data_IF_868274554167
#
_entry.id   IF_868274554167
#
_cell.length_a   1.000
_cell.length_b   1.000
_cell.length_c   1.000
_cell.angle_alpha   90.00
_cell.angle_beta   90.00
_cell.angle_gamma   90.00
#
_symmetry.space_group_name_H-M   'P 1'
#
loop_
_entity.id
_entity.type
_entity.pdbx_description
1 polymer ?
#
# COMPACT_ATOMS: atom_id res chain seq x y z
N UNK A 1 -20.91 30.64 -41.02
CA UNK A 1 -19.88 29.43 -40.32
C UNK A 1 -20.81 29.30 -39.07
N UNK A 2 -21.02 27.99 -39.06
CA UNK A 2 -21.71 27.51 -37.93
C UNK A 2 -20.54 27.02 -36.99
N UNK A 3 -20.96 26.99 -35.34
CA UNK A 3 -20.55 26.91 -34.42
C UNK A 3 -19.22 25.38 -34.24
N UNK A 4 -20.21 25.00 -35.49
CA UNK A 4 -19.65 23.30 -35.58
C UNK A 4 -18.60 23.28 -36.23
N UNK A 5 -17.84 24.35 -36.86
CA UNK A 5 -16.48 24.26 -37.91
C UNK A 5 -15.31 24.55 -37.52
N UNK A 6 -15.78 25.79 -36.28
CA UNK A 6 -14.72 25.97 -35.25
C UNK A 6 -13.76 24.88 -34.14
N UNK A 7 -14.70 24.57 -33.62
CA UNK A 7 -14.69 23.24 -32.79
C UNK A 7 -13.69 22.10 -33.67
N UNK A 8 -13.47 22.04 -34.91
CA UNK A 8 -13.23 20.89 -35.62
C UNK A 8 -11.52 20.95 -36.25
N UNK A 9 -11.35 22.35 -36.48
CA UNK A 9 -10.13 23.57 -36.53
C UNK A 9 -9.66 23.17 -35.22
N UNK A 10 -10.15 23.26 -33.96
CA UNK A 10 -8.81 23.44 -32.68
C UNK A 10 -8.45 21.77 -32.42
N UNK A 11 -9.21 21.10 -33.14
CA UNK A 11 -8.42 19.63 -32.91
C UNK A 11 -7.58 18.96 -34.13
N UNK A 12 -7.26 20.12 -35.10
CA UNK A 12 -6.56 19.37 -36.36
C UNK A 12 -5.09 19.47 -35.88
N UNK A 13 -4.25 18.55 -36.22
CA UNK A 13 -2.94 19.26 -36.20
C UNK A 13 -2.83 19.78 -37.62
N UNK A 14 -2.09 21.54 -37.25
CA UNK A 14 -1.12 21.92 -37.97
C UNK A 14 -0.51 20.92 -39.18
N UNK A 15 -0.63 21.02 -40.46
CA UNK A 15 0.65 20.46 -41.42
C UNK A 15 1.26 21.52 -42.22
N UNK A 16 2.80 21.63 -41.78
CA UNK A 16 3.63 22.48 -41.98
C UNK A 16 4.01 22.28 -43.41
N UNK A 17 3.67 23.52 -44.39
CA UNK A 17 4.22 23.53 -45.79
C UNK A 17 5.39 23.13 -46.02
N UNK A 18 5.92 22.42 -46.87
CA UNK A 18 7.10 22.17 -47.51
C UNK A 18 8.31 23.00 -47.16
N UNK A 19 9.76 22.84 -46.98
CA UNK A 19 10.21 23.63 -46.65
C UNK A 19 11.15 23.55 -48.32
N UNK A 20 11.39 24.61 -48.56
CA UNK A 20 12.23 25.03 -49.97
C UNK A 20 13.59 24.13 -49.65
N UNK A 21 14.46 24.07 -50.62
CA UNK A 21 15.41 23.24 -50.44
C UNK A 21 16.83 24.03 -49.67
N UNK A 22 16.78 25.49 -49.66
CA UNK A 22 17.72 26.21 -49.16
C UNK A 22 17.11 26.33 -47.71
N UNK A 23 15.98 26.04 -47.20
CA UNK A 23 15.81 25.87 -45.61
C UNK A 23 15.99 24.70 -45.01
N UNK A 24 15.52 23.43 -46.15
CA UNK A 24 16.38 21.96 -45.75
C UNK A 24 17.69 21.85 -45.43
N UNK A 25 18.50 22.54 -46.27
CA UNK A 25 19.73 22.49 -45.60
C UNK A 25 19.92 23.54 -44.59
N UNK A 26 19.75 24.88 -44.40
CA UNK A 26 19.80 24.89 -43.34
C UNK A 26 19.48 24.34 -41.98
N UNK A 27 18.08 23.69 -41.76
CA UNK A 27 17.63 22.84 -40.90
C UNK A 27 18.25 21.74 -40.83
N UNK A 28 18.80 21.16 -41.45
CA UNK A 28 19.68 19.98 -41.48
C UNK A 28 21.31 20.67 -40.86
N UNK A 29 21.58 21.51 -40.97
CA UNK A 29 22.95 22.04 -40.51
C UNK A 29 22.40 22.54 -38.99
N UNK A 30 21.32 22.81 -39.02
CA UNK A 30 21.09 23.08 -37.31
C UNK A 30 20.83 22.36 -36.66
N UNK A 31 19.77 20.82 -36.93
CA UNK A 31 19.29 20.21 -36.24
C UNK A 31 20.21 19.13 -35.83
N UNK A 32 21.06 19.35 -34.49
CA UNK A 32 21.37 18.00 -33.57
C UNK A 32 19.96 17.39 -33.42
N UNK A 33 20.30 15.88 -33.76
CA UNK A 33 19.94 15.00 -33.30
C UNK A 33 19.21 15.15 -31.68
N UNK A 34 18.21 15.09 -30.98
CA UNK A 34 17.79 14.91 -29.89
C UNK A 34 17.78 13.21 -29.33
N UNK A 35 18.04 11.95 -30.55
CA UNK A 35 18.51 11.16 -30.22
C UNK A 35 19.83 10.77 -29.74
N UNK A 36 19.86 9.32 -28.56
CA UNK A 36 20.80 9.20 -28.17
C UNK A 36 20.60 7.61 -28.60
N UNK A 37 22.19 7.01 -29.43
CA UNK A 37 22.06 6.05 -29.55
C UNK A 37 22.10 4.57 -28.02
N UNK A 38 20.96 4.19 -28.10
CA UNK A 38 20.90 3.31 -26.88
C UNK A 38 21.20 2.28 -26.71
N UNK A 39 21.30 1.65 -28.26
CA UNK A 39 22.06 0.20 -28.67
C UNK A 39 21.92 -0.16 -30.18
N UNK A 40 22.64 -1.13 -30.94
CA UNK A 40 23.15 -1.33 -31.88
C UNK A 40 24.70 -1.58 -31.86
N UNK A 41 24.93 -1.47 -33.40
CA UNK A 41 26.46 -1.58 -33.01
C UNK A 41 27.14 -0.60 -33.57
N UNK A 42 28.23 -0.01 -33.36
CA UNK A 42 28.95 1.15 -33.28
C UNK A 42 29.48 0.63 -34.77
N UNK A 43 29.88 1.72 -35.67
CA UNK A 43 30.69 1.90 -36.92
C UNK A 43 30.40 0.34 -37.86
N UNK A 44 29.20 0.07 -37.76
CA UNK A 44 28.81 -1.05 -38.52
C UNK A 44 29.07 -2.74 -38.00
N UNK A 45 30.29 -2.83 -37.11
CA UNK A 45 31.21 -3.78 -36.54
C UNK A 45 30.21 -4.69 -36.02
N UNK A 46 30.19 -6.20 -36.29
CA UNK A 46 29.25 -7.17 -35.24
C UNK A 46 29.76 -7.21 -34.08
N UNK A 47 29.41 -7.35 -32.76
CA UNK A 47 30.14 -7.95 -31.68
C UNK A 47 30.15 -9.45 -31.86
N UNK A 48 30.91 -9.50 -30.97
CA UNK A 48 31.65 -11.41 -30.96
C UNK A 48 30.84 -12.01 -30.14
N UNK A 49 29.63 -11.11 -29.14
CA UNK A 49 28.63 -11.97 -28.38
C UNK A 49 27.57 -12.85 -29.77
N UNK A 50 27.36 -13.98 -29.61
CA UNK A 50 26.23 -14.64 -30.15
C UNK A 50 24.85 -13.91 -29.33
N UNK A 51 24.18 -14.06 -30.79
CA UNK A 51 22.52 -13.50 -30.10
C UNK A 51 22.34 -14.78 -28.65
N UNK A 52 22.84 -16.08 -28.56
CA UNK A 52 22.38 -16.42 -27.45
C UNK A 52 23.18 -16.46 -26.32
N UNK A 53 24.06 -15.99 -26.48
CA UNK A 53 24.83 -15.07 -25.08
C UNK A 53 24.41 -14.28 -25.08
N UNK A 54 23.72 -13.26 -25.67
CA UNK A 54 23.22 -12.09 -25.27
C UNK A 54 21.95 -12.35 -24.47
N UNK A 55 20.97 -13.69 -25.01
CA UNK A 55 19.83 -13.85 -24.17
C UNK A 55 20.17 -14.40 -22.70
N UNK A 56 21.32 -15.54 -22.86
CA UNK A 56 21.67 -15.77 -21.93
C UNK A 56 22.02 -14.79 -20.87
N UNK A 57 22.68 -13.73 -20.67
CA UNK A 57 22.97 -12.96 -20.38
C UNK A 57 21.94 -12.21 -19.58
N UNK A 58 21.03 -11.50 -20.66
CA UNK A 58 19.81 -11.05 -20.17
C UNK A 58 18.58 -11.63 -19.13
N UNK A 59 18.83 -13.26 -19.19
CA UNK A 59 17.92 -14.21 -18.58
C UNK A 59 19.11 -13.89 -17.12
N UNK A 60 20.22 -13.92 -16.87
CA UNK A 60 20.81 -13.98 -15.98
C UNK A 60 21.17 -12.75 -15.06
N UNK A 61 21.14 -11.85 -15.65
CA UNK A 61 21.02 -10.01 -15.19
C UNK A 61 20.22 -9.51 -15.37
N UNK A 62 18.98 -9.71 -15.81
CA UNK A 62 18.19 -8.70 -16.11
C UNK A 62 17.47 -9.62 -14.66
N UNK A 63 16.76 -7.84 -14.05
CA UNK A 63 15.99 -8.39 -12.22
C UNK A 63 15.03 -8.79 -12.52
N UNK A 64 14.74 -9.92 -12.13
CA UNK A 64 13.59 -11.15 -11.88
C UNK A 64 13.25 -10.99 -10.50
N UNK A 65 12.99 -10.18 -9.36
CA UNK A 65 12.79 -10.01 -7.70
C UNK A 65 12.22 -8.44 -7.40
N UNK A 66 11.81 -7.38 -8.55
CA UNK A 66 10.78 -6.30 -8.68
C UNK A 66 9.28 -7.45 -8.64
N UNK A 67 8.99 -8.20 -8.76
CA UNK A 67 7.73 -9.05 -9.02
C UNK A 67 6.30 -8.14 -8.45
N UNK A 68 6.69 -6.95 -8.52
CA UNK A 68 4.84 -6.06 -8.62
C UNK A 68 4.70 -5.48 -9.66
N UNK A 69 5.45 -5.35 -10.71
CA UNK A 69 4.89 -4.70 -11.60
C UNK A 69 5.19 -5.42 -13.47
N UNK A 70 4.65 -6.05 -13.98
CA UNK A 70 4.39 -6.54 -15.41
C UNK A 70 5.09 -5.31 -16.35
N UNK A 71 4.42 -4.63 -16.35
CA UNK A 71 4.99 -3.08 -16.79
C UNK A 71 6.33 -2.54 -17.09
N UNK A 72 7.31 -3.07 -15.87
CA UNK A 72 8.16 -2.79 -15.52
C UNK A 72 8.71 -3.69 -16.39
N UNK A 73 9.46 -4.87 -16.63
CA UNK A 73 9.70 -6.41 -17.19
C UNK A 73 11.05 -5.33 -18.45
N UNK A 74 9.94 -4.67 -18.99
CA UNK A 74 10.49 -4.48 -20.60
C UNK A 74 11.98 -3.36 -20.25
N UNK A 75 11.93 -2.31 -19.28
CA UNK A 75 12.50 -1.68 -18.65
C UNK A 75 14.28 -1.99 -18.13
N UNK A 76 13.55 -3.61 -17.67
CA UNK A 76 14.74 -4.17 -16.89
C UNK A 76 15.66 -5.58 -17.30
N UNK A 77 15.10 -5.75 -18.49
CA UNK A 77 15.94 -6.12 -20.44
C UNK A 77 16.30 -4.91 -20.96
N UNK A 78 16.02 -4.05 -20.92
CA UNK A 78 16.76 -2.62 -21.25
C UNK A 78 18.03 -2.05 -20.42
N UNK A 79 17.90 -2.28 -19.63
CA UNK A 79 18.85 -2.46 -18.24
C UNK A 79 19.82 -2.96 -18.31
N UNK A 80 19.57 -4.41 -18.94
CA UNK A 80 21.15 -5.34 -18.95
C UNK A 80 21.45 -4.90 -20.36
N UNK A 81 20.88 -4.65 -21.78
CA UNK A 81 21.00 -4.32 -22.69
C UNK A 81 22.06 -3.26 -23.11
N UNK A 82 21.86 -1.75 -22.14
CA UNK A 82 22.04 -0.66 -22.48
C UNK A 82 23.40 -1.16 -21.28
N UNK A 83 23.58 -1.78 -20.32
CA UNK A 83 24.90 -2.09 -20.19
C UNK A 83 25.70 -2.61 -20.45
N UNK A 84 25.67 -3.77 -21.11
CA UNK A 84 26.14 -4.49 -22.71
C UNK A 84 26.33 -3.79 -23.57
N UNK A 85 25.48 -2.56 -23.91
CA UNK A 85 25.87 -1.55 -24.85
C UNK A 85 26.65 -0.93 -24.61
N UNK A 86 26.65 -0.06 -23.06
CA UNK A 86 28.26 1.14 -22.71
C UNK A 86 29.44 0.21 -22.36
N UNK A 87 29.47 -1.13 -22.27
CA UNK A 87 30.62 -1.85 -22.07
C UNK A 87 31.21 -2.70 -23.44
N UNK A 88 30.82 -1.93 -24.47
CA UNK A 88 30.61 -2.44 -26.04
C UNK A 88 30.93 -3.79 -25.97
N UNK A 89 29.99 -4.67 -25.47
CA UNK A 89 29.39 -5.82 -25.30
C UNK A 89 30.51 -6.67 -24.92
N UNK A 90 31.31 -6.14 -23.67
CA UNK A 90 32.35 -7.13 -22.95
C UNK A 90 31.89 -7.23 -21.82
N UNK A 91 31.47 -8.86 -21.38
CA UNK A 91 30.73 -9.13 -20.30
C UNK A 91 31.17 -8.92 -18.91
N UNK A 92 32.41 -9.01 -18.81
CA UNK A 92 32.83 -9.19 -17.49
C UNK A 92 32.63 -7.62 -17.26
N UNK A 93 33.06 -6.12 -18.00
CA UNK A 93 32.65 -5.10 -17.94
C UNK A 93 31.28 -4.82 -17.32
N UNK A 94 30.04 -5.23 -18.45
CA UNK A 94 28.99 -4.99 -18.18
C UNK A 94 28.29 -5.74 -16.81
N UNK A 95 28.96 -6.64 -16.23
CA UNK A 95 28.81 -7.23 -14.93
C UNK A 95 28.66 -6.57 -14.01
N UNK A 96 29.88 -5.76 -13.92
CA UNK A 96 30.96 -4.71 -13.15
C UNK A 96 30.07 -3.32 -12.85
N UNK A 97 29.71 -3.09 -14.11
CA UNK A 97 28.27 -2.01 -14.04
C UNK A 97 27.17 -1.89 -13.47
N UNK A 98 26.74 -3.41 -13.84
CA UNK A 98 25.61 -3.57 -13.25
C UNK A 98 25.25 -3.67 -12.33
N UNK A 99 26.10 -4.44 -11.27
CA UNK A 99 26.68 -4.25 -9.89
C UNK A 99 26.97 -3.52 -9.26
N UNK A 100 27.72 -2.51 -9.91
CA UNK A 100 28.36 -1.16 -8.93
C UNK A 100 26.67 -0.32 -9.49
N UNK A 101 25.95 -0.23 -10.69
CA UNK A 101 24.73 0.54 -10.50
C UNK A 101 23.09 -0.20 -9.43
N UNK A 102 23.89 -1.07 -9.45
CA UNK A 102 22.84 -2.05 -8.20
C UNK A 102 23.19 -1.47 -7.02
N UNK A 103 24.69 -1.22 -6.30
CA UNK A 103 25.20 -1.13 -5.15
C UNK A 103 24.40 0.56 -4.82
N UNK A 104 25.11 1.55 -6.43
CA UNK A 104 24.59 2.66 -5.99
C UNK A 104 23.29 3.31 -6.13
N UNK A 105 22.51 2.34 -6.29
CA UNK A 105 21.07 2.34 -6.87
C UNK A 105 20.23 2.61 -4.86
N UNK A 106 20.71 0.73 -4.73
CA UNK A 106 20.47 0.81 -2.98
C UNK A 106 20.99 1.93 -1.70
N UNK A 107 22.50 2.36 -2.63
CA UNK A 107 23.06 3.35 -1.17
C UNK A 107 22.39 4.36 -1.35
N UNK A 108 21.85 5.41 -2.33
CA UNK A 108 21.15 6.62 -3.01
C UNK A 108 19.58 5.97 -1.38
N UNK A 109 19.14 5.01 -2.20
CA UNK A 109 17.85 5.00 -1.97
C UNK A 109 17.94 4.67 -0.06
N UNK A 110 18.86 4.17 0.56
CA UNK A 110 19.37 3.64 1.99
C UNK A 110 19.34 5.57 2.30
N UNK A 111 20.43 6.04 1.57
CA UNK A 111 20.58 8.03 2.12
C UNK A 111 19.76 8.71 2.20
N UNK A 112 18.93 8.64 1.15
CA UNK A 112 17.46 9.47 1.27
C UNK A 112 16.55 8.50 2.10
N UNK A 113 16.14 7.40 2.48
CA UNK A 113 15.70 6.84 3.59
C UNK A 113 15.84 7.78 4.92
N UNK A 114 17.45 7.29 4.93
CA UNK A 114 17.82 7.90 6.45
C UNK A 114 17.66 9.31 6.36
N UNK A 115 17.53 10.24 5.45
CA UNK A 115 17.07 11.68 5.42
C UNK A 115 15.71 11.39 6.61
N UNK A 116 15.02 11.05 6.70
CA UNK A 116 14.16 10.63 8.00
C UNK A 116 14.49 10.21 9.10
N UNK A 117 14.57 11.09 9.99
CA UNK A 117 15.09 10.35 11.45
C UNK A 117 13.54 8.93 11.56
N UNK A 118 14.49 7.32 12.10
CA UNK A 118 13.31 6.87 12.27
C UNK A 118 12.66 7.01 13.03
N UNK A 119 12.95 7.24 14.52
CA UNK A 119 12.21 7.38 15.59
C UNK A 119 11.12 8.37 14.94
N UNK A 120 11.27 9.64 14.43
CA UNK A 120 10.05 9.97 13.99
C UNK A 120 9.30 9.58 13.11
N UNK A 121 9.89 8.69 11.81
CA UNK A 121 9.26 8.26 11.39
C UNK A 121 7.93 7.34 12.00
N UNK A 122 8.74 6.08 12.92
CA UNK A 122 8.23 5.23 13.69
C UNK A 122 7.09 5.98 14.81
N UNK A 123 7.40 6.94 15.52
CA UNK A 123 6.19 7.49 16.13
C UNK A 123 4.96 8.20 15.06
N UNK A 124 4.98 8.57 13.59
CA UNK A 124 4.41 9.55 12.96
C UNK A 124 3.44 7.91 12.12
N UNK A 125 4.17 7.23 12.23
CA UNK A 125 3.27 5.72 11.46
C UNK A 125 2.06 5.08 12.38
N UNK A 126 3.12 4.81 13.91
CA UNK A 126 1.97 4.54 15.17
C UNK A 126 0.57 5.36 15.12
N UNK A 127 0.69 6.66 14.98
CA UNK A 127 -0.17 7.34 15.53
C UNK A 127 -1.34 7.59 13.68
N UNK A 128 -0.91 7.55 12.67
CA UNK A 128 -1.95 7.83 11.64
C UNK A 128 -1.70 6.24 10.67
N UNK A 129 -0.88 5.24 10.87
CA UNK A 129 -0.80 4.10 10.12
C UNK A 129 -0.40 4.19 8.68
N UNK A 130 -0.91 4.19 7.24
CA UNK A 130 -0.33 3.58 6.27
C UNK A 130 -1.24 5.30 5.45
N UNK A 131 -1.63 6.48 6.09
CA UNK A 131 -2.24 7.32 5.74
C UNK A 131 -1.10 8.46 5.30
N UNK A 132 -0.43 7.92 4.46
CA UNK A 132 0.96 8.90 4.38
C UNK A 132 0.89 10.11 4.16
N UNK A 133 -0.24 10.99 3.62
CA UNK A 133 -0.45 12.89 3.87
C UNK A 133 -0.75 12.87 4.90
N UNK A 134 -0.80 12.26 6.06
CA UNK A 134 -1.01 12.94 7.40
C UNK A 134 0.40 12.85 8.41
N UNK A 135 1.47 11.52 8.08
CA UNK A 135 2.69 11.11 8.39
C UNK A 135 3.42 12.61 7.54
N UNK A 136 3.29 12.58 6.41
CA UNK A 136 4.06 13.80 6.09
C UNK A 136 3.68 14.70 6.67
N UNK A 137 2.64 15.71 6.96
CA UNK A 137 2.37 16.93 7.74
C UNK A 137 3.24 16.81 8.90
N UNK A 138 3.29 15.65 9.56
CA UNK A 138 4.04 15.54 10.59
C UNK A 138 5.67 15.53 11.09
N UNK A 139 6.30 14.67 9.50
CA UNK A 139 7.72 14.53 9.26
C UNK A 139 8.33 16.67 8.68
N UNK A 140 7.47 17.41 8.20
CA UNK A 140 7.30 18.29 8.09
C UNK A 140 7.32 18.95 6.38
N UNK A 141 7.64 20.16 5.83
CA UNK A 141 7.53 20.34 4.34
C UNK A 141 9.05 20.10 3.60
N UNK A 142 9.98 19.16 4.14
CA UNK A 142 11.41 18.91 3.72
C UNK A 142 11.11 17.89 3.48
N UNK A 143 10.26 16.68 3.67
CA UNK A 143 9.99 15.25 3.36
C UNK A 143 9.12 15.08 2.39
N UNK A 144 9.54 14.63 0.68
CA UNK A 144 8.75 14.77 -0.45
C UNK A 144 7.85 12.90 -0.06
N UNK A 145 6.38 13.01 -0.95
CA UNK A 145 5.52 11.63 -0.49
C UNK A 145 6.44 10.37 -1.19
N UNK A 146 7.85 10.81 -2.31
CA UNK A 146 8.43 9.92 -2.62
C UNK A 146 9.29 9.31 -1.42
N UNK A 147 9.87 10.39 -0.99
CA UNK A 147 11.03 9.79 0.25
C UNK A 147 10.67 9.12 1.32
N UNK A 148 9.18 9.69 1.63
CA UNK A 148 8.54 8.91 2.67
C UNK A 148 8.13 7.18 2.57
N UNK A 149 7.48 7.05 0.87
CA UNK A 149 7.35 6.01 0.32
C UNK A 149 8.37 4.93 0.29
N UNK A 150 9.27 5.36 -0.15
CA UNK A 150 10.91 4.97 -0.84
C UNK A 150 11.01 4.32 1.05
N UNK A 151 10.72 5.13 2.31
CA UNK A 151 11.22 4.57 3.41
C UNK A 151 10.54 3.61 4.19
N UNK A 152 8.96 3.78 3.79
CA UNK A 152 8.31 2.84 4.57
C UNK A 152 8.37 1.47 3.90
N UNK A 153 8.75 1.09 2.11
CA UNK A 153 8.85 0.67 1.67
C UNK A 153 10.41 -0.67 2.03
N UNK A 154 11.67 0.29 2.27
CA UNK A 154 12.83 -0.29 3.16
C UNK A 154 12.83 -1.05 4.43
N UNK A 155 11.85 0.02 5.33
CA UNK A 155 11.35 -0.73 6.45
C UNK A 155 10.49 -1.31 6.39
N UNK A 156 9.27 -2.01 5.17
CA UNK A 156 8.42 -3.01 5.05
C UNK A 156 9.66 -4.27 5.04
N UNK A 157 11.14 -4.45 4.71
CA UNK A 157 11.83 -5.26 4.82
C UNK A 157 12.43 -5.94 5.97
N UNK A 158 12.36 -5.10 7.07
CA UNK A 158 12.66 -4.87 8.23
C UNK A 158 11.92 -5.94 9.04
N UNK A 159 12.54 -6.54 10.29
CA UNK A 159 12.23 -7.09 11.60
C UNK A 159 10.80 -6.07 12.59
N UNK A 160 11.31 -5.28 12.66
CA UNK A 160 10.57 -3.93 13.11
C UNK A 160 9.23 -3.48 12.37
N UNK A 161 8.83 -3.87 11.37
CA UNK A 161 7.53 -3.24 10.61
C UNK A 161 6.82 -4.92 10.85
N UNK A 162 7.25 -5.58 10.87
CA UNK A 162 6.86 -6.69 11.22
C UNK A 162 6.03 -6.97 12.68
N UNK A 163 7.25 -6.65 13.66
CA UNK A 163 6.35 -6.49 14.78
C UNK A 163 5.46 -5.24 15.24
N UNK A 164 5.97 -4.00 14.16
CA UNK A 164 4.93 -3.24 14.62
C UNK A 164 3.21 -3.67 14.09
N UNK A 165 3.50 -4.25 12.57
CA UNK A 165 2.06 -4.77 12.10
C UNK A 165 1.39 -5.55 12.83
N UNK A 166 2.06 -6.25 13.79
CA UNK A 166 1.27 -7.41 14.73
C UNK A 166 0.49 -6.40 16.02
N UNK A 167 1.47 -5.73 16.24
CA UNK A 167 0.96 -4.57 17.13
C UNK A 167 -0.47 -4.00 16.65
N UNK A 168 -0.53 -3.34 15.39
CA UNK A 168 -1.55 -2.76 15.05
C UNK A 168 -2.23 -3.58 14.53
N UNK A 169 -2.48 -5.04 14.54
CA UNK A 169 -3.57 -5.72 14.55
C UNK A 169 -4.49 -5.96 15.47
N UNK A 170 -3.00 -6.74 16.70
CA UNK A 170 -3.79 -6.80 18.18
C UNK A 170 -4.82 -5.44 18.79
N UNK A 171 -3.93 -4.71 18.33
CA UNK A 171 -5.08 -2.87 18.69
C UNK A 171 -6.12 -2.93 17.69
N UNK A 172 -6.03 -3.63 16.83
CA UNK A 172 -7.27 -3.73 15.78
C UNK A 172 -8.63 -4.46 16.73
N UNK A 173 -8.20 -5.78 17.05
CA UNK A 173 -8.66 -6.94 17.20
C UNK A 173 -9.30 -6.34 19.15
N UNK A 174 -9.04 -5.85 19.86
CA UNK A 174 -8.84 -5.27 21.06
C UNK A 174 -10.15 -4.06 21.15
N UNK A 175 -10.02 -3.15 19.71
CA UNK A 175 -10.84 -2.11 19.53
C UNK A 175 -12.03 -2.84 19.20
N UNK A 176 -12.06 -4.02 18.33
CA UNK A 176 -13.04 -4.73 17.95
C UNK A 176 -14.18 -5.70 18.73
N UNK A 177 -13.31 -6.01 19.82
CA UNK A 177 -13.48 -6.90 21.00
C UNK A 177 -14.44 -6.05 21.51
N UNK A 178 -13.89 -4.68 22.43
CA UNK A 178 -14.28 -3.80 22.73
C UNK A 178 -15.89 -3.02 22.69
N UNK A 179 -15.89 -2.87 21.12
CA UNK A 179 -17.24 -2.79 20.54
C UNK A 179 -18.28 -3.59 20.49
N UNK A 180 -17.51 -4.73 20.03
CA UNK A 180 -18.94 -6.00 20.66
C UNK A 180 -18.87 -6.29 22.00
N UNK A 181 -17.77 -6.24 22.76
CA UNK A 181 -18.77 -5.91 24.19
C UNK A 181 -19.50 -5.19 24.92
N UNK A 182 -19.83 -3.66 24.20
CA UNK A 182 -20.70 -2.81 24.07
C UNK A 182 -21.99 -2.99 23.77
N UNK A 183 -21.89 -3.79 22.36
CA UNK A 183 -22.98 -3.92 21.43
C UNK A 183 -23.82 -5.37 22.46
N UNK A 184 -23.03 -6.13 23.49
CA UNK A 184 -23.69 -7.03 23.75
C UNK A 184 -24.99 -6.77 25.02
N UNK A 185 -26.39 -7.20 24.47
CA UNK A 185 -27.34 -6.52 25.13
C UNK A 185 -27.62 -6.98 26.41
N UNK A 186 -28.39 -6.12 27.15
CA UNK A 186 -28.57 -5.75 28.83
C UNK A 186 -29.37 -7.45 28.97
N UNK A 187 -29.65 -7.51 28.39
CA UNK A 187 -30.29 -9.02 28.74
C UNK A 187 -29.11 -10.16 29.01
N UNK A 188 -27.72 -10.11 28.93
CA UNK A 188 -26.39 -10.56 29.36
C UNK A 188 -25.79 -9.99 30.55
N UNK A 189 -26.48 -8.96 30.96
CA UNK A 189 -25.95 -8.70 32.22
C UNK A 189 -26.99 -9.40 33.26
N UNK A 190 -27.94 -9.90 33.40
CA UNK A 190 -29.10 -10.59 34.00
C UNK A 190 -28.08 -12.06 34.61
N UNK A 191 -28.09 -12.36 36.46
CA UNK A 191 -27.41 -13.26 36.35
C UNK A 191 -28.06 -14.58 35.53
N UNK A 192 -26.58 -15.75 35.43
CA UNK A 192 -27.07 -16.67 35.05
C UNK A 192 -27.88 -17.94 35.99
N UNK A 193 -28.00 -17.62 37.02
CA UNK A 193 -28.59 -18.23 38.32
C UNK A 193 -29.91 -17.51 39.07
N UNK A 194 -31.29 -18.34 39.50
CA UNK A 194 -31.86 -17.89 40.14
C UNK A 194 -31.86 -17.31 41.29
N UNK A 195 -32.26 -15.91 41.37
CA UNK A 195 -31.78 -15.48 42.88
C UNK A 195 -32.35 -15.96 44.24
N UNK A 196 -33.61 -17.06 44.29
CA UNK A 196 -34.15 -17.33 44.56
C UNK A 196 -33.59 -18.75 45.62
N UNK A 197 -32.76 -19.78 44.22
CA UNK A 197 -32.50 -20.79 44.98
C UNK A 197 -31.26 -21.12 44.18
N UNK A 198 -30.67 -19.90 43.46
CA UNK A 198 -28.72 -19.59 43.01
C UNK A 198 -28.63 -20.85 42.10
N UNK A 199 -30.06 -22.00 41.19
CA UNK A 199 -29.71 -22.89 40.17
C UNK A 199 -29.63 -22.54 38.88
N UNK A 200 -29.01 -22.17 38.06
CA UNK A 200 -29.24 -22.04 36.52
C UNK A 200 -30.60 -22.71 35.91
N UNK A 201 -30.69 -22.68 34.82
CA UNK A 201 -31.67 -23.37 33.86
C UNK A 201 -32.72 -22.17 33.07
N UNK A 202 -33.72 -22.30 32.66
CA UNK A 202 -34.63 -21.41 32.33
C UNK A 202 -35.07 -20.45 33.53
N UNK A 203 -34.77 -19.13 33.18
CA UNK A 203 -34.70 -17.99 34.15
C UNK A 203 -35.38 -16.86 33.29
N UNK A 204 -36.52 -16.26 34.00
CA UNK A 204 -36.97 -14.99 33.43
C UNK A 204 -36.12 -13.33 33.96
N UNK A 205 -35.90 -12.82 33.50
CA UNK A 205 -35.14 -11.76 33.23
C UNK A 205 -35.61 -10.46 33.72
N UNK A 206 -35.36 -9.60 34.70
CA UNK A 206 -36.06 -8.70 35.44
C UNK A 206 -35.51 -7.18 34.40
N UNK A 207 -36.69 -6.24 33.81
CA UNK A 207 -36.31 -4.89 32.94
C UNK A 207 -35.80 -4.07 33.91
N UNK A 208 -35.92 -4.42 35.15
CA UNK A 208 -35.30 -3.26 35.73
C UNK A 208 -34.21 -3.49 36.74
N UNK A 209 -33.40 -4.53 36.52
CA UNK A 209 -32.01 -4.67 37.42
C UNK A 209 -31.45 -6.07 37.08
N UNK A 210 -30.24 -6.52 36.97
CA UNK A 210 -29.97 -7.41 36.85
C UNK A 210 -30.26 -9.06 37.38
N UNK A 211 -30.93 -9.25 38.12
CA UNK A 211 -31.91 -10.33 38.61
C UNK A 211 -32.33 -11.14 37.54
N UNK A 212 -32.14 -12.49 37.89
CA UNK A 212 -32.96 -13.51 37.05
C UNK A 212 -33.70 -14.55 38.04
N UNK A 213 -34.74 -15.16 37.89
CA UNK A 213 -35.78 -16.09 38.62
C UNK A 213 -36.46 -17.02 37.90
N UNK A 214 -36.51 -18.15 37.82
CA UNK A 214 -37.25 -19.54 37.73
C UNK A 214 -39.02 -18.89 37.69
N UNK A 215 -39.81 -18.75 36.95
CA UNK A 215 -40.94 -18.23 36.90
C UNK A 215 -42.09 -18.94 38.09
N UNK A 216 -41.60 -20.42 38.39
CA UNK A 216 -42.44 -20.58 39.86
C UNK A 216 -40.89 -20.74 40.83
N UNK A 217 -39.98 -19.74 41.02
CA UNK A 217 -39.62 -19.01 42.07
C UNK A 217 -40.04 -17.47 42.43
N UNK A 218 -40.90 -17.16 41.31
CA UNK A 218 -41.43 -15.60 41.59
C UNK A 218 -42.38 -16.01 42.53
N UNK A 219 -43.09 -14.83 43.26
CA UNK A 219 -44.35 -14.65 44.27
C UNK A 219 -44.86 -13.46 43.26
N UNK A 220 -46.44 -13.99 42.91
CA UNK A 220 -47.05 -15.08 42.76
C UNK A 220 -46.24 -15.76 41.87
N UNK A 221 -46.34 -17.43 42.06
CA UNK A 221 -45.50 -18.27 40.83
C UNK A 221 -46.22 -18.14 39.46
N UNK A 222 -45.82 -17.57 38.51
CA UNK A 222 -45.69 -17.18 36.61
C UNK A 222 -46.17 -19.09 36.51
N UNK A 223 -47.25 -18.80 35.61
CA UNK A 223 -47.32 -20.53 34.79
C UNK A 223 -46.79 -20.01 33.53
N UNK A 224 -46.40 -18.76 32.72
CA UNK A 224 -46.09 -18.77 31.69
C UNK A 224 -45.12 -17.19 31.61
N UNK A 225 -44.73 -17.11 30.81
CA UNK A 225 -43.23 -15.95 30.73
C UNK A 225 -44.66 -14.33 30.23
N UNK A 226 -44.55 -13.65 31.03
CA UNK A 226 -45.22 -12.50 31.13
C UNK A 226 -45.53 -11.48 29.34
N UNK A 227 -46.59 -11.64 29.00
CA UNK A 227 -46.42 -10.41 27.76
C UNK A 227 -46.05 -9.05 28.17
N UNK A 228 -45.11 -8.53 27.83
CA UNK A 228 -44.60 -7.52 28.18
C UNK A 228 -43.74 -7.44 29.38
N UNK A 229 -43.03 -6.03 29.97
CA UNK A 229 -41.94 -5.52 30.56
C UNK A 229 -42.70 -6.46 32.26
N UNK A 230 -41.41 -6.93 33.18
CA UNK A 230 -41.66 -7.81 33.80
C UNK A 230 -40.30 -7.53 35.24
N UNK A 231 -41.01 -7.14 36.05
CA UNK A 231 -39.83 -6.77 37.00
C UNK A 231 -40.30 -7.61 38.32
N UNK A 232 -39.09 -7.73 38.73
CA UNK A 232 -38.76 -8.55 40.09
C UNK A 232 -39.69 -7.87 41.38
N UNK A 233 -39.83 -8.57 42.33
CA UNK A 233 -40.11 -8.18 43.77
C UNK A 233 -39.48 -7.05 44.17
N UNK A 234 -37.94 -6.85 44.31
CA UNK A 234 -37.35 -5.58 44.78
C UNK A 234 -37.48 -4.75 44.15
N UNK A 235 -37.84 -4.42 42.41
CA UNK A 235 -38.09 -3.70 42.31
C UNK A 235 -39.19 -2.86 41.87
N UNK A 236 -40.11 -3.79 42.27
CA UNK A 236 -41.89 -3.36 42.70
C UNK A 236 -41.99 -2.96 43.10
N UNK A 237 -41.24 -3.02 44.71
CA UNK A 237 -40.98 -2.44 46.08
C UNK A 237 -40.67 -1.35 46.07
N UNK A 238 -39.52 -0.79 45.22
CA UNK A 238 -38.77 0.01 45.13
C UNK A 238 -39.35 1.13 44.51
N UNK A 239 -41.01 1.29 43.62
CA UNK A 239 -41.47 2.18 43.23
C UNK A 239 -42.37 2.99 44.46
#
# INVERSE_FOLDING_TARGET
MTVSERDDADRRAEIPALLSAAEQQHSRQLYAPQCRQRGGWRDGERPQLSGVQIVEFVQTYAWPKETEMVSLCYSMNENALQSLFEADYDVPTAVEIIHEARREKLRLKREEAERIHKFTFEKAMDRHGKKFHLVKRRLGRQVTTRELVSKFYLWKKTPEYEQWHERQREKKRAREAKRMARMRPAADQHREYCEMCLKGGKLLCCDGCERAYHLNCVRPSLLDVPEGDWFCPYCRDAS
#
